data_IF_793774627917
#
_entry.id   IF_793774627917
#
_cell.length_a   1.000
_cell.length_b   1.000
_cell.length_c   1.000
_cell.angle_alpha   90.00
_cell.angle_beta   90.00
_cell.angle_gamma   90.00
#
_symmetry.space_group_name_H-M   'P 1'
#
loop_
_entity.id
_entity.type
_entity.pdbx_description
1 polymer ?
#
# COMPACT_ATOMS: atom_id res chain seq x y z
N UNK A 1 12.36 0.67 20.73
CA UNK A 1 12.05 -0.45 20.44
C UNK A 1 10.03 -0.19 20.67
N UNK A 2 9.87 1.07 20.84
CA UNK A 2 8.04 1.21 20.46
C UNK A 2 7.59 1.43 19.32
N UNK A 3 8.24 2.33 18.91
CA UNK A 3 7.75 2.54 17.18
C UNK A 3 7.35 1.34 16.17
N UNK A 4 8.19 0.27 16.33
CA UNK A 4 7.84 -0.97 15.31
C UNK A 4 7.12 -2.00 15.90
N UNK A 5 5.98 -1.95 16.87
CA UNK A 5 4.82 -2.28 17.21
C UNK A 5 3.59 -1.63 16.78
N UNK A 6 3.76 0.04 16.27
CA UNK A 6 2.74 0.94 15.92
C UNK A 6 2.66 0.44 14.66
N UNK A 7 4.04 0.44 13.84
CA UNK A 7 3.82 0.80 12.43
C UNK A 7 4.32 -0.70 11.34
N UNK A 8 3.26 -0.95 11.11
CA UNK A 8 3.34 -2.11 10.21
C UNK A 8 3.98 -1.62 8.54
N UNK A 9 4.78 -2.02 7.94
CA UNK A 9 5.30 -1.21 6.53
C UNK A 9 5.39 -2.76 5.09
N UNK A 10 5.09 -2.61 4.11
CA UNK A 10 5.77 -2.87 3.04
C UNK A 10 5.97 -2.27 2.08
N UNK A 11 7.37 -2.37 2.05
CA UNK A 11 8.18 -1.79 0.73
C UNK A 11 8.25 -2.76 -0.37
N UNK A 12 8.40 -1.83 -1.31
CA UNK A 12 8.35 -2.77 -2.68
C UNK A 12 8.50 -4.50 -2.78
N UNK A 13 9.35 -5.13 -2.79
CA UNK A 13 9.59 -6.40 -2.86
C UNK A 13 9.85 -6.77 -1.59
N UNK A 14 8.87 -7.53 -0.92
CA UNK A 14 9.41 -8.29 0.25
C UNK A 14 10.21 -9.24 0.53
N UNK A 15 11.43 -8.77 1.25
CA UNK A 15 12.54 -9.67 1.31
C UNK A 15 12.07 -10.78 2.56
N UNK A 16 11.99 -12.33 1.72
CA UNK A 16 11.98 -13.47 2.62
C UNK A 16 12.82 -14.25 2.00
N UNK A 17 12.73 -15.24 2.80
CA UNK A 17 13.95 -16.05 2.88
C UNK A 17 13.26 -17.15 2.39
N UNK A 18 13.73 -17.10 0.82
CA UNK A 18 12.99 -18.37 -0.31
C UNK A 18 13.16 -20.15 -0.06
N UNK A 19 14.31 -20.13 0.89
CA UNK A 19 14.12 -21.45 1.38
C UNK A 19 13.00 -21.89 2.50
N UNK A 20 12.32 -21.07 3.13
CA UNK A 20 11.49 -21.06 4.07
C UNK A 20 9.99 -21.46 3.75
N UNK A 21 9.23 -21.71 4.59
CA UNK A 21 7.66 -21.82 3.89
C UNK A 21 6.99 -20.36 4.09
N UNK A 22 5.98 -19.94 3.81
CA UNK A 22 5.40 -18.95 3.59
C UNK A 22 4.88 -18.72 5.53
N UNK A 23 4.52 -20.03 6.22
CA UNK A 23 4.20 -19.97 7.42
C UNK A 23 5.62 -19.42 8.22
N UNK A 24 7.15 -20.26 8.13
CA UNK A 24 8.27 -19.59 8.75
C UNK A 24 8.81 -18.47 8.68
N UNK A 25 8.17 -18.17 7.30
CA UNK A 25 8.74 -16.90 7.19
C UNK A 25 8.54 -15.80 8.49
N UNK A 26 6.88 -15.83 8.38
CA UNK A 26 5.78 -15.36 9.38
C UNK A 26 6.32 -15.43 10.78
N UNK A 27 6.69 -16.90 11.03
CA UNK A 27 7.06 -17.04 12.89
C UNK A 27 8.47 -16.53 13.19
N UNK A 28 8.94 -16.54 12.05
CA UNK A 28 10.40 -14.97 12.37
C UNK A 28 9.85 -13.70 13.03
N UNK A 29 8.75 -12.99 12.24
CA UNK A 29 8.69 -11.86 12.45
C UNK A 29 7.57 -12.24 13.98
N UNK A 30 6.67 -12.96 14.01
CA UNK A 30 6.32 -13.24 15.02
C UNK A 30 7.53 -13.52 16.67
N UNK A 31 8.11 -13.72 16.15
CA UNK A 31 9.43 -14.01 17.31
C UNK A 31 10.20 -12.39 17.43
N UNK A 32 10.24 -12.04 16.50
CA UNK A 32 10.60 -10.53 16.52
C UNK A 32 9.80 -9.53 17.62
N UNK A 33 9.04 -9.60 17.28
CA UNK A 33 7.43 -8.57 17.77
C UNK A 33 6.91 -9.13 19.28
N UNK A 34 7.48 -10.40 19.73
CA UNK A 34 7.14 -11.04 20.72
C UNK A 34 5.42 -11.85 20.56
N UNK A 35 5.03 -11.83 19.29
CA UNK A 35 3.68 -12.46 19.22
C UNK A 35 3.65 -13.69 19.48
N UNK A 36 2.13 -14.15 20.24
CA UNK A 36 1.50 -15.31 19.97
C UNK A 36 1.97 -16.02 18.87
N UNK A 37 1.74 -17.55 18.30
CA UNK A 37 2.08 -18.35 17.16
C UNK A 37 0.96 -18.43 16.49
N UNK A 38 -0.81 -18.15 16.97
CA UNK A 38 -1.78 -18.43 16.68
C UNK A 38 -1.91 -17.02 15.34
N UNK A 39 -1.10 -15.54 15.70
CA UNK A 39 -0.97 -14.42 14.33
C UNK A 39 -0.47 -15.13 13.45
N UNK A 40 -0.14 -16.00 13.04
CA UNK A 40 0.44 -16.79 11.67
C UNK A 40 -0.37 -17.03 10.83
N UNK A 41 -1.64 -17.33 12.11
CA UNK A 41 -2.49 -18.25 10.99
C UNK A 41 -3.37 -17.26 10.55
N UNK A 42 -3.71 -16.86 11.65
CA UNK A 42 -4.40 -15.01 11.29
C UNK A 42 -3.78 -14.66 10.15
N UNK A 43 -3.12 -14.31 10.02
CA UNK A 43 -2.23 -13.71 9.03
C UNK A 43 -2.16 -14.35 7.74
N UNK A 44 -2.00 -15.09 7.32
CA UNK A 44 -2.33 -16.24 6.44
C UNK A 44 -3.50 -16.65 6.40
N UNK A 45 -4.70 -16.52 7.17
CA UNK A 45 -5.83 -16.45 6.75
C UNK A 45 -6.55 -15.39 5.93
N UNK A 46 -5.91 -13.79 6.38
CA UNK A 46 -6.53 -12.52 6.20
C UNK A 46 -6.01 -12.54 4.56
N UNK A 47 -5.00 -12.92 4.27
CA UNK A 47 -4.24 -12.67 2.97
C UNK A 47 -5.00 -14.04 1.77
N UNK A 48 -5.40 -15.06 2.48
CA UNK A 48 -5.73 -15.87 1.60
C UNK A 48 -4.52 -17.31 1.57
N UNK A 49 -3.62 -17.22 2.27
CA UNK A 49 -2.52 -18.22 1.56
C UNK A 49 -2.01 -19.32 2.50
N UNK A 50 -3.67 -19.67 3.20
CA UNK A 50 -3.46 -20.68 4.81
C UNK A 50 -3.51 -22.02 3.41
N UNK A 51 -4.02 -21.99 2.43
CA UNK A 51 -3.19 -23.66 2.32
C UNK A 51 -1.96 -24.09 1.19
N UNK A 52 -1.28 -22.57 1.09
CA UNK A 52 -0.11 -22.28 0.85
C UNK A 52 0.88 -22.48 1.51
N UNK A 53 0.32 -22.50 3.16
CA UNK A 53 1.49 -22.24 4.39
C UNK A 53 2.89 -22.30 4.32
N UNK A 54 2.44 -24.37 3.79
CA UNK A 54 3.77 -25.04 4.09
C UNK A 54 4.83 -24.98 2.50
N UNK A 55 4.53 -24.18 1.60
CA UNK A 55 5.11 -24.32 0.59
C UNK A 55 6.01 -22.93 0.45
N UNK A 56 7.56 -23.59 -0.09
CA UNK A 56 8.54 -22.74 -0.02
C UNK A 56 8.07 -20.78 -0.63
N UNK A 57 8.53 -20.30 -0.10
CA UNK A 57 8.28 -18.97 -0.53
C UNK A 57 8.62 -19.10 -1.96
N UNK A 58 10.39 -19.08 -2.51
CA UNK A 58 10.51 -19.11 -3.95
C UNK A 58 10.02 -19.24 -4.66
N UNK A 59 8.80 -20.57 -4.39
CA UNK A 59 7.72 -21.41 -5.25
C UNK A 59 6.53 -20.21 -5.22
N UNK A 60 6.27 -19.47 -4.17
CA UNK A 60 5.62 -18.31 -4.79
C UNK A 60 5.58 -17.19 -5.85
N UNK A 61 4.08 -17.47 -6.53
CA UNK A 61 3.72 -16.51 -7.78
C UNK A 61 4.11 -15.01 -7.09
N UNK A 62 4.55 -13.73 -7.75
CA UNK A 62 4.66 -12.62 -7.19
C UNK A 62 3.33 -11.63 -6.63
N UNK A 63 2.21 -12.56 -7.14
CA UNK A 63 1.10 -12.03 -6.11
C UNK A 63 0.56 -12.71 -5.00
N UNK A 64 1.28 -13.99 -4.41
CA UNK A 64 1.25 -14.83 -3.24
C UNK A 64 2.40 -14.07 -2.39
N UNK A 65 3.85 -13.84 -3.10
CA UNK A 65 4.82 -12.71 -2.66
C UNK A 65 4.01 -11.34 -1.98
N UNK A 66 3.81 -10.97 -2.40
CA UNK A 66 2.65 -9.37 -2.28
C UNK A 66 1.64 -9.84 -0.97
N UNK A 67 0.92 -10.27 -1.18
CA UNK A 67 -0.11 -11.07 -0.01
C UNK A 67 0.81 -11.84 1.59
N UNK A 68 1.99 -12.33 1.61
CA UNK A 68 2.79 -12.96 2.42
C UNK A 68 3.70 -11.91 2.90
N UNK A 69 3.50 -10.12 2.17
CA UNK A 69 4.23 -9.43 2.60
C UNK A 69 3.38 -8.21 3.28
N UNK A 70 2.44 -8.18 3.07
CA UNK A 70 1.05 -7.72 3.60
C UNK A 70 0.62 -8.40 4.96
N UNK A 71 0.84 -9.88 4.37
CA UNK A 71 0.53 -10.80 5.77
C UNK A 71 1.54 -9.61 6.80
N UNK A 72 2.85 -10.25 6.72
CA UNK A 72 3.77 -9.90 7.38
C UNK A 72 4.04 -8.07 7.98
N UNK A 73 3.37 -7.50 7.34
CA UNK A 73 3.37 -6.06 7.90
C UNK A 73 1.84 -5.98 9.03
N UNK A 74 1.24 -6.82 8.80
CA UNK A 74 -0.44 -7.15 9.32
C UNK A 74 -0.25 -7.72 10.51
N UNK A 75 0.58 -8.38 10.67
CA UNK A 75 0.68 -9.44 12.05
C UNK A 75 0.23 -9.00 13.42
N UNK A 76 1.40 -8.09 13.21
CA UNK A 76 0.87 -7.22 14.61
C UNK A 76 -0.06 -6.40 15.40
N UNK A 77 -0.91 -6.54 14.18
CA UNK A 77 -2.75 -5.56 14.32
C UNK A 77 -1.98 -4.04 14.36
N UNK A 78 -0.88 -3.45 13.35
CA UNK A 78 -0.20 -1.64 13.59
C UNK A 78 -1.30 -1.29 13.78
N UNK A 79 -1.70 0.00 14.30
CA UNK A 79 -2.36 1.25 13.87
C UNK A 79 -2.16 1.92 12.96
N UNK A 80 -1.15 2.27 12.64
CA UNK A 80 -0.83 2.34 11.21
C UNK A 80 -0.03 1.43 10.04
N UNK A 81 -0.52 1.30 8.70
CA UNK A 81 0.18 0.38 7.85
C UNK A 81 0.60 1.77 6.79
N UNK A 82 1.94 1.36 6.24
CA UNK A 82 2.73 1.76 4.94
C UNK A 82 2.91 1.12 4.11
N UNK A 83 2.26 1.31 2.88
CA UNK A 83 2.63 0.28 1.53
C UNK A 83 2.83 0.85 0.21
N UNK A 84 3.92 0.90 0.49
CA UNK A 84 4.71 1.05 -0.90
C UNK A 84 4.56 0.33 -2.00
N UNK A 85 3.89 0.98 -3.17
CA UNK A 85 3.40 0.45 -4.50
C UNK A 85 2.93 -1.17 -4.54
N UNK A 86 1.81 -1.74 -3.24
CA UNK A 86 1.67 -2.81 -2.95
C UNK A 86 1.33 -3.41 -4.15
N UNK A 87 0.50 -3.13 -5.32
CA UNK A 87 -0.16 -3.69 -6.10
C UNK A 87 0.86 -3.74 -7.65
N UNK A 88 2.25 -3.31 -7.32
CA UNK A 88 3.13 -3.16 -8.63
C UNK A 88 3.22 -4.70 -9.21
N UNK A 89 3.32 -4.97 -10.74
CA UNK A 89 3.85 -5.72 -11.37
C UNK A 89 2.82 -7.24 -11.28
N UNK A 90 1.81 -7.24 -10.92
CA UNK A 90 0.47 -7.62 -10.50
C UNK A 90 0.06 -7.63 -11.50
N UNK A 91 -1.27 -8.64 -12.16
CA UNK A 91 -2.06 -8.44 -13.14
C UNK A 91 -3.13 -8.22 -12.50
N UNK A 92 -4.50 -7.69 -13.89
CA UNK A 92 -5.61 -6.78 -13.22
C UNK A 92 -6.28 -7.73 -12.29
N UNK A 93 -6.67 -8.89 -12.13
CA UNK A 93 -6.91 -9.91 -11.30
C UNK A 93 -6.56 -9.68 -9.68
N UNK A 94 -5.01 -9.52 -9.69
CA UNK A 94 -4.27 -9.68 -8.51
C UNK A 94 -4.23 -8.05 -8.06
N UNK A 95 -4.54 -7.13 -8.74
CA UNK A 95 -4.70 -5.58 -8.34
C UNK A 95 -6.01 -5.27 -7.90
N UNK A 96 -6.79 -6.08 -7.83
CA UNK A 96 -8.46 -5.87 -7.84
C UNK A 96 -8.45 -6.38 -6.33
N UNK A 97 -7.61 -7.51 -6.16
CA UNK A 97 -7.99 -8.29 -5.01
C UNK A 97 -7.01 -8.28 -3.58
N UNK A 98 -6.10 -7.65 -4.15
CA UNK A 98 -5.04 -6.58 -3.16
C UNK A 98 -5.59 -5.20 -3.37
N UNK A 99 -6.48 -4.61 -3.94
CA UNK A 99 -7.02 -3.83 -3.67
C UNK A 99 -8.19 -3.74 -2.57
N UNK A 100 -9.22 -4.88 -2.80
CA UNK A 100 -10.07 -5.00 -2.14
C UNK A 100 -9.72 -5.31 -0.48
N UNK A 101 -8.56 -5.77 -0.89
CA UNK A 101 -8.00 -6.23 0.92
C UNK A 101 -7.46 -4.89 1.72
N UNK A 102 -6.71 -4.61 1.14
CA UNK A 102 -6.44 -3.04 1.73
C UNK A 102 -7.53 -2.25 2.26
N UNK A 103 -8.58 -2.26 1.31
CA UNK A 103 -9.50 -1.00 1.39
C UNK A 103 -10.55 -1.99 2.46
N UNK A 104 -10.52 -2.75 2.79
CA UNK A 104 -11.45 -3.51 3.83
C UNK A 104 -10.48 -3.22 5.39
N UNK A 105 -8.92 -3.31 5.80
CA UNK A 105 -8.02 -3.06 6.56
C UNK A 105 -8.85 -2.29 7.80
N UNK A 106 -9.06 -0.98 7.70
CA UNK A 106 -9.62 0.29 8.18
C UNK A 106 -10.39 0.01 9.14
N UNK A 107 -11.45 -0.54 8.09
CA UNK A 107 -12.60 -1.31 8.78
C UNK A 107 -12.46 -2.67 10.27
N UNK A 108 -11.58 -3.41 9.41
CA UNK A 108 -11.27 -4.77 9.98
C UNK A 108 -10.42 -4.64 11.33
N UNK A 109 -9.52 -3.30 11.25
CA UNK A 109 -8.24 -3.82 12.14
C UNK A 109 -8.54 -2.49 13.10
N UNK A 110 -8.89 -1.29 12.87
CA UNK A 110 -9.21 -0.44 13.53
C UNK A 110 -7.71 1.01 13.04
N UNK A 111 -7.57 0.95 11.75
CA UNK A 111 -5.72 1.09 11.67
C UNK A 111 -6.14 2.43 10.26
N UNK A 112 -5.07 2.86 10.42
CA UNK A 112 -5.12 4.11 9.13
C UNK A 112 -3.98 3.68 8.09
N UNK A 113 -3.93 3.22 6.97
CA UNK A 113 -3.50 2.97 5.70
C UNK A 113 -2.72 4.01 5.01
N UNK A 114 -1.34 4.08 4.68
CA UNK A 114 -0.83 4.72 3.68
C UNK A 114 -0.72 4.11 2.53
N UNK A 115 -0.85 3.99 1.48
CA UNK A 115 -0.24 3.58 -0.01
C UNK A 115 0.24 4.91 -0.94
N UNK A 116 1.13 4.18 -1.41
CA UNK A 116 1.93 5.03 -2.45
C UNK A 116 1.05 4.20 -3.68
N UNK A 117 1.35 4.70 -4.73
CA UNK A 117 0.92 4.44 -5.81
C UNK A 117 1.32 4.91 -6.71
N UNK A 118 1.68 4.67 -8.35
CA UNK A 118 1.87 5.09 -9.51
C UNK A 118 0.35 4.93 -10.73
N UNK A 119 -0.35 4.19 -10.25
CA UNK A 119 -1.29 3.45 -11.15
C UNK A 119 -2.68 4.62 -10.18
N UNK A 120 -2.98 5.76 -11.15
CA UNK A 120 -3.65 7.00 -10.57
C UNK A 120 -5.85 6.67 -10.40
N UNK A 121 -5.71 5.38 -11.26
CA UNK A 121 -7.09 4.76 -11.56
C UNK A 121 -7.19 3.53 -10.29
N UNK A 122 -6.11 3.12 -9.35
CA UNK A 122 -6.39 2.73 -8.80
C UNK A 122 -6.42 3.24 -7.28
N UNK A 123 -5.75 4.47 -7.14
CA UNK A 123 -5.57 5.61 -5.90
C UNK A 123 -7.38 5.83 -5.78
N UNK A 124 -8.16 6.58 -7.08
CA UNK A 124 -9.61 6.99 -7.20
C UNK A 124 -10.06 6.01 -7.13
N UNK A 125 -10.07 4.52 -6.57
CA UNK A 125 -11.02 3.59 -6.18
C UNK A 125 -10.89 2.89 -4.71
N UNK A 126 -9.57 3.21 -4.20
CA UNK A 126 -9.12 2.81 -2.97
C UNK A 126 -9.01 4.15 -1.58
N UNK A 127 -8.54 5.19 -2.09
CA UNK A 127 -8.27 6.48 -0.68
C UNK A 127 -9.52 7.42 -0.93
N UNK A 128 -9.51 7.37 0.22
CA UNK A 128 -10.75 8.50 1.49
C UNK A 128 -9.70 9.96 1.18
N UNK A 129 -8.61 10.41 0.79
CA UNK A 129 -7.37 11.16 0.83
C UNK A 129 -6.36 11.05 0.40
N UNK A 130 -6.19 11.86 -1.11
CA UNK A 130 -4.86 11.98 -1.56
C UNK A 130 -3.90 13.03 -1.10
N UNK A 131 -2.56 12.77 -1.41
CA UNK A 131 -1.44 13.67 -1.25
C UNK A 131 -0.89 13.60 -3.24
N UNK A 132 -0.57 14.29 -3.31
CA UNK A 132 0.16 15.16 -4.48
C UNK A 132 1.64 15.49 -4.32
N UNK A 133 2.74 14.57 -4.64
CA UNK A 133 4.37 14.80 -4.25
C UNK A 133 4.85 15.29 -5.59
N UNK A 134 5.65 16.19 -6.02
CA UNK A 134 6.53 16.60 -6.53
C UNK A 134 7.84 16.83 -6.48
N UNK A 135 8.75 16.49 -6.82
CA UNK A 135 10.48 16.58 -6.17
C UNK A 135 10.08 16.98 -4.99
N UNK A 136 9.85 15.98 -4.12
CA UNK A 136 9.85 16.70 -2.27
C UNK A 136 8.81 17.38 -2.14
N UNK A 137 7.76 17.96 -2.73
CA UNK A 137 7.03 18.86 -2.09
C UNK A 137 5.58 18.65 -1.91
N UNK A 138 4.88 18.76 -1.05
CA UNK A 138 3.25 18.24 -1.37
C UNK A 138 2.63 19.44 -1.84
N UNK A 139 2.15 18.76 -3.19
CA UNK A 139 1.52 19.96 -3.73
C UNK A 139 -0.07 20.13 -3.16
N UNK A 140 -0.61 19.05 -3.21
CA UNK A 140 -2.06 19.33 -2.48
C UNK A 140 -2.02 17.88 -2.12
N UNK A 141 -3.34 18.03 -0.18
CA UNK A 141 -3.72 17.21 0.44
C UNK A 141 -4.89 17.42 0.65
N UNK A 142 -5.57 16.68 0.70
CA UNK A 142 -7.30 16.07 0.71
C UNK A 142 -8.37 15.51 0.07
N UNK A 143 -9.25 15.29 -0.14
CA UNK A 143 -9.87 14.41 -0.74
C UNK A 143 -10.17 14.53 -2.26
N UNK A 144 -10.49 13.81 -3.10
CA UNK A 144 -10.88 13.37 -4.16
C UNK A 144 -11.44 14.80 -4.97
N UNK A 145 -12.74 14.92 -4.26
CA UNK A 145 -13.77 16.21 -4.37
C UNK A 145 -13.00 17.45 -4.47
N UNK A 146 -12.17 17.61 -3.36
CA UNK A 146 -11.58 18.98 -3.14
C UNK A 146 -10.33 19.21 -4.17
N UNK A 147 -9.77 17.97 -4.90
CA UNK A 147 -8.88 18.45 -5.49
C UNK A 147 -9.36 18.82 -7.13
N UNK A 148 -10.96 17.73 -7.34
CA UNK A 148 -11.90 18.73 -8.40
C UNK A 148 -12.29 19.71 -8.67
N UNK A 149 -12.58 20.00 -7.01
CA UNK A 149 -12.81 21.64 -6.98
C UNK A 149 -12.06 22.62 -6.77
N UNK A 150 -10.82 22.05 -6.66
CA UNK A 150 -8.89 23.25 -6.68
C UNK A 150 -8.73 23.45 -8.36
N UNK A 151 -8.80 22.43 -8.80
CA UNK A 151 -8.38 22.40 -10.10
C UNK A 151 -9.72 22.80 -11.38
N UNK A 152 -10.99 22.65 -11.13
CA UNK A 152 -11.82 23.46 -11.70
C UNK A 152 -11.47 24.90 -11.56
N UNK A 153 -11.58 25.60 -10.17
CA UNK A 153 -10.81 27.34 -9.68
C UNK A 153 -9.60 27.59 -10.35
N UNK A 154 -8.71 26.32 -10.67
CA UNK A 154 -7.07 26.90 -11.75
C UNK A 154 -7.71 26.60 -13.50
N UNK A 155 -8.93 26.16 -13.52
CA UNK A 155 -8.77 25.89 -14.55
C UNK A 155 -8.05 24.86 -15.57
N UNK A 156 -8.08 24.16 -14.66
CA UNK A 156 -7.47 22.69 -15.18
C UNK A 156 -8.60 21.50 -15.31
N UNK A 157 -7.95 20.62 -16.62
CA UNK A 157 -8.73 19.21 -16.47
C UNK A 157 -9.67 18.55 -15.47
N UNK A 158 -10.75 18.21 -16.19
CA UNK A 158 -11.41 17.84 -14.34
C UNK A 158 -11.48 15.94 -14.80
N UNK A 159 -11.35 15.64 -16.33
CA UNK A 159 -12.18 14.70 -16.64
C UNK A 159 -12.22 12.98 -15.94
N UNK A 160 -10.50 13.76 -15.64
CA UNK A 160 -9.88 12.25 -14.71
C UNK A 160 -8.94 12.45 -14.08
N UNK A 161 -8.53 11.40 -12.98
CA UNK A 161 -7.71 12.15 -11.74
C UNK A 161 -5.92 12.32 -12.67
N UNK A 162 -6.17 11.40 -13.85
CA UNK A 162 -4.36 11.79 -14.19
C UNK A 162 -4.24 12.88 -14.83
N UNK A 163 -5.79 13.78 -16.00
CA UNK A 163 -4.99 14.96 -16.34
C UNK A 163 -5.33 16.25 -15.13
N UNK A 164 -5.73 16.06 -14.23
CA UNK A 164 -6.14 16.97 -13.04
C UNK A 164 -4.79 16.89 -12.81
N UNK A 165 -3.91 15.71 -12.31
CA UNK A 165 -2.64 15.26 -12.17
C UNK A 165 -1.51 15.88 -12.53
N UNK A 166 -1.13 15.82 -14.15
CA UNK A 166 -0.41 16.23 -15.24
C UNK A 166 -0.58 18.00 -15.15
N UNK A 167 -1.64 18.25 -15.25
CA UNK A 167 -1.90 19.63 -14.78
C UNK A 167 -1.47 20.39 -13.99
N UNK A 168 -1.27 19.72 -12.63
CA UNK A 168 -0.71 20.04 -11.47
C UNK A 168 1.03 20.21 -11.45
N UNK A 169 1.37 19.25 -11.71
CA UNK A 169 2.96 18.93 -11.89
C UNK A 169 3.56 19.86 -12.92
N UNK A 170 3.01 19.48 -14.26
CA UNK A 170 3.08 20.93 -14.90
C UNK A 170 2.88 22.68 -14.59
N UNK A 171 1.82 22.82 -13.39
CA UNK A 171 1.91 24.18 -12.61
C UNK A 171 3.37 24.23 -12.27
N UNK A 172 3.16 23.85 -11.11
CA UNK A 172 4.63 23.22 -10.38
C UNK A 172 6.18 23.52 -11.23
N UNK A 173 6.26 22.77 -12.20
CA UNK A 173 7.38 22.80 -13.07
C UNK A 173 7.33 24.08 -13.61
N UNK A 174 6.70 24.47 -14.16
CA UNK A 174 6.92 26.11 -14.70
C UNK A 174 6.97 27.16 -13.76
N UNK A 175 6.69 27.26 -12.61
CA UNK A 175 6.87 28.11 -11.47
C UNK A 175 8.36 27.65 -11.15
N UNK A 176 9.13 26.57 -10.76
CA UNK A 176 10.56 25.97 -10.82
C UNK A 176 11.20 26.77 -12.01
N UNK A 177 11.03 26.65 -12.99
CA UNK A 177 11.66 26.84 -14.20
C UNK A 177 12.05 28.16 -14.40
N UNK A 178 11.38 29.17 -14.03
CA UNK A 178 11.20 30.51 -13.86
C UNK A 178 12.04 31.18 -12.61
N UNK A 179 12.17 30.16 -11.93
CA UNK A 179 13.34 31.08 -11.01
C UNK A 179 14.88 30.46 -11.05
N UNK A 180 15.39 30.21 -12.45
CA UNK A 180 16.49 29.81 -12.94
C UNK A 180 17.54 30.99 -13.57
#
# INVERSE_FOLDING_TARGET
>A
MAVTKEVGSFIEAPAFYGNLSGKENLEIVCKILGLPKSAVMDALELVGLTQYKDRLAKKYSLGMKQRLGLASALIGRPPILILDEPTNGLDPVGIHEIRTLIRSLPQKFDCTVLVSSHLLSEIELMADNIGILNHGRLLFEGSLDELKQRAVSQGYPTDNLEDTFLALIDADNRQRGGER
#
